data_IF_248568181359
#
_entry.id   IF_248568181359
#
_cell.length_a   1.000
_cell.length_b   1.000
_cell.length_c   1.000
_cell.angle_alpha   90.00
_cell.angle_beta   90.00
_cell.angle_gamma   90.00
#
_symmetry.space_group_name_H-M   'P 1'
#
loop_
_entity.id
_entity.type
_entity.pdbx_description
1 polymer ?
#
# COMPACT_ATOMS: atom_id res chain seq x y z
N UNK A 1 16.14 24.96 -9.13
CA UNK A 1 15.12 24.96 -8.87
C UNK A 1 15.38 23.39 -8.90
N UNK A 2 15.51 22.58 -8.01
CA UNK A 2 15.61 21.19 -7.33
C UNK A 2 14.02 20.09 -8.27
N UNK A 3 14.25 19.56 -9.07
CA UNK A 3 13.68 18.93 -9.82
C UNK A 3 12.48 18.23 -8.28
N UNK A 4 11.70 18.94 -7.78
CA UNK A 4 10.54 17.81 -6.89
C UNK A 4 9.81 17.37 -7.24
N UNK A 5 10.08 15.80 -8.14
CA UNK A 5 8.81 15.11 -8.87
C UNK A 5 7.61 15.42 -7.65
N UNK A 6 6.17 15.11 -8.55
CA UNK A 6 5.21 15.44 -7.98
C UNK A 6 5.23 14.80 -7.14
N UNK A 7 5.66 13.29 -6.77
CA UNK A 7 5.59 12.00 -5.92
C UNK A 7 6.15 12.70 -4.79
N UNK A 8 7.42 13.51 -4.64
CA UNK A 8 7.65 14.18 -3.79
C UNK A 8 6.70 15.32 -2.91
N UNK A 9 5.81 15.72 -3.85
CA UNK A 9 5.47 17.21 -3.59
C UNK A 9 3.77 16.55 -2.94
N UNK A 10 3.23 15.27 -3.80
CA UNK A 10 2.11 14.70 -2.87
C UNK A 10 2.48 14.11 -1.42
N UNK A 11 3.73 13.48 -1.48
CA UNK A 11 4.14 12.81 -0.19
C UNK A 11 4.41 13.93 0.28
N UNK A 12 5.28 14.68 0.21
CA UNK A 12 5.30 16.26 1.05
C UNK A 12 4.36 16.63 1.77
N UNK A 13 3.05 16.80 1.21
CA UNK A 13 1.36 17.01 1.76
C UNK A 13 0.81 16.15 2.74
N UNK A 14 1.62 14.75 2.55
CA UNK A 14 0.78 13.59 3.32
C UNK A 14 2.13 14.10 4.42
N UNK A 15 2.82 13.87 4.49
CA UNK A 15 4.32 14.24 5.20
C UNK A 15 3.91 15.17 6.55
N UNK A 16 3.65 16.28 6.10
CA UNK A 16 2.97 17.52 6.88
C UNK A 16 2.19 17.21 7.60
N UNK A 17 0.58 16.94 6.44
CA UNK A 17 -1.13 16.29 6.89
C UNK A 17 -0.52 15.17 8.64
N UNK A 18 0.46 14.27 8.34
CA UNK A 18 1.06 13.24 9.66
C UNK A 18 1.62 13.85 10.52
N UNK A 19 2.75 15.08 10.22
CA UNK A 19 3.04 15.59 11.32
C UNK A 19 2.75 16.50 11.99
N UNK A 20 1.65 17.10 11.34
CA UNK A 20 0.31 17.63 12.27
C UNK A 20 -0.49 17.21 12.82
N UNK A 21 -0.56 16.20 12.41
CA UNK A 21 -1.64 15.02 13.07
C UNK A 21 -1.47 14.74 14.56
N UNK A 22 0.51 14.38 14.39
CA UNK A 22 0.90 13.56 15.54
C UNK A 22 0.80 14.66 16.29
N UNK A 23 1.46 16.33 16.13
CA UNK A 23 2.32 17.32 17.08
C UNK A 23 1.24 17.67 17.25
N UNK A 24 -0.09 17.65 16.64
CA UNK A 24 -1.31 18.63 17.29
C UNK A 24 -1.72 18.58 18.93
N UNK A 25 -1.47 19.31 19.41
CA UNK A 25 -1.42 18.83 21.54
C UNK A 25 -3.05 18.44 21.57
N UNK A 26 -3.83 19.10 20.52
CA UNK A 26 -5.33 18.65 20.88
C UNK A 26 -5.53 16.82 21.13
N UNK A 27 -4.18 16.20 20.58
CA UNK A 27 -4.61 14.93 20.30
C UNK A 27 -2.90 14.06 21.37
N UNK A 28 -1.96 14.74 21.65
CA UNK A 28 -1.50 14.56 22.57
C UNK A 28 -0.54 13.25 22.23
N UNK A 29 -0.54 12.72 20.71
CA UNK A 29 0.14 11.54 20.37
C UNK A 29 1.54 11.13 20.06
N UNK A 30 2.38 12.38 20.45
CA UNK A 30 3.77 12.02 20.05
C UNK A 30 4.51 11.61 21.31
N UNK A 31 3.88 11.53 22.53
CA UNK A 31 4.08 10.78 23.76
C UNK A 31 4.30 9.67 23.75
N UNK A 32 3.40 8.91 23.17
CA UNK A 32 2.68 8.07 23.25
C UNK A 32 3.70 6.86 21.68
N UNK A 33 4.65 6.95 21.27
CA UNK A 33 5.52 6.91 19.81
C UNK A 33 6.84 7.08 20.41
N UNK A 34 7.78 6.73 20.17
CA UNK A 34 8.74 5.72 20.37
C UNK A 34 9.69 5.91 18.85
N UNK A 35 10.13 6.76 18.30
CA UNK A 35 10.98 7.21 16.99
C UNK A 35 12.17 6.36 16.82
N UNK A 36 12.82 6.09 15.88
CA UNK A 36 13.93 5.28 15.89
C UNK A 36 13.81 3.61 16.60
N UNK A 37 13.25 3.58 17.08
CA UNK A 37 12.69 1.54 17.55
C UNK A 37 12.96 0.95 16.41
N UNK A 38 13.28 -0.10 16.11
CA UNK A 38 12.46 -0.65 15.30
C UNK A 38 12.60 -1.94 16.32
N UNK A 39 11.33 -2.81 15.96
CA UNK A 39 10.78 -3.74 16.69
C UNK A 39 11.55 -5.64 16.27
N UNK A 40 12.35 -5.76 16.68
CA UNK A 40 12.90 -7.33 16.17
C UNK A 40 11.76 -8.77 16.43
N UNK A 41 11.06 -8.62 17.62
CA UNK A 41 10.43 -10.06 18.31
C UNK A 41 9.46 -9.61 19.30
N UNK A 42 8.25 -10.08 19.01
CA UNK A 42 7.18 -10.10 20.12
C UNK A 42 6.72 -11.97 20.41
N UNK A 43 7.05 -11.99 21.77
CA UNK A 43 6.39 -13.59 22.49
C UNK A 43 5.70 -13.47 23.10
N UNK A 44 4.74 -14.38 23.29
CA UNK A 44 3.39 -14.63 24.65
C UNK A 44 3.83 -15.00 25.57
N UNK A 45 4.09 -14.89 26.99
CA UNK A 45 3.94 -15.53 28.23
C UNK A 45 2.89 -16.01 28.68
N UNK A 46 2.85 -17.37 28.88
CA UNK A 46 1.96 -18.14 29.59
C UNK A 46 1.64 -17.86 30.80
N UNK A 47 2.82 -17.52 31.46
CA UNK A 47 3.01 -17.03 33.06
C UNK A 47 2.42 -16.18 33.67
N UNK A 48 2.61 -14.99 32.95
CA UNK A 48 2.51 -13.75 32.93
C UNK A 48 1.06 -13.22 32.23
N UNK A 49 0.38 -14.15 31.27
CA UNK A 49 -0.12 -13.26 30.44
C UNK A 49 0.00 -12.39 29.87
N UNK A 50 1.22 -11.96 29.11
CA UNK A 50 1.60 -10.65 28.21
C UNK A 50 2.40 -10.74 27.27
N UNK A 51 2.66 -9.80 26.31
CA UNK A 51 3.69 -10.16 25.31
C UNK A 51 5.15 -9.12 25.90
N UNK A 52 5.92 -10.26 25.43
CA UNK A 52 7.52 -9.81 26.13
C UNK A 52 7.92 -9.23 24.26
N UNK A 53 8.25 -7.69 24.38
CA UNK A 53 8.63 -7.50 23.00
C UNK A 53 10.14 -6.81 22.72
N UNK A 54 10.87 -7.45 22.25
CA UNK A 54 12.34 -6.88 22.00
C UNK A 54 12.65 -5.92 21.21
N UNK A 55 13.27 -4.50 21.46
CA UNK A 55 13.30 -3.30 20.60
C UNK A 55 14.60 -3.18 20.51
N UNK A 56 15.52 -2.44 19.65
CA UNK A 56 16.41 -1.71 18.86
C UNK A 56 15.94 -0.31 18.79
N UNK A 57 17.30 0.46 19.30
CA UNK A 57 17.10 2.05 18.89
C UNK A 57 18.11 2.28 17.94
N UNK A 58 17.69 2.62 16.85
CA UNK A 58 18.41 2.88 15.57
C UNK A 58 19.03 4.57 15.83
N UNK A 59 20.28 4.43 15.51
CA UNK A 59 21.07 5.65 15.41
C UNK A 59 21.36 6.06 13.80
N UNK A 60 21.61 7.48 13.55
CA UNK A 60 22.53 7.73 12.67
C UNK A 60 23.76 7.72 12.94
N UNK A 61 24.19 8.24 14.03
CA UNK A 61 25.94 8.11 14.77
C UNK A 61 25.85 6.57 15.54
N UNK A 62 26.87 6.48 15.75
CA UNK A 62 27.46 5.47 16.89
C UNK A 62 26.82 5.53 18.31
N UNK A 63 26.94 7.08 18.37
CA UNK A 63 26.22 7.74 20.04
C UNK A 63 24.94 7.48 20.15
N UNK A 64 23.90 7.31 18.98
CA UNK A 64 22.84 7.87 19.08
C UNK A 64 22.06 5.97 19.10
N UNK A 65 22.61 5.06 18.75
CA UNK A 65 22.74 3.72 19.36
C UNK A 65 22.53 3.45 20.48
N UNK A 66 21.31 2.65 20.65
CA UNK A 66 20.76 1.89 22.66
C UNK A 66 21.17 0.67 22.31
N UNK A 67 21.34 0.10 23.52
CA UNK A 67 21.35 -1.48 23.67
C UNK A 67 19.60 -1.75 23.45
N UNK A 68 19.47 -2.96 22.99
CA UNK A 68 18.54 -3.60 22.41
C UNK A 68 17.75 -3.51 24.12
N UNK A 69 16.31 -3.51 23.97
CA UNK A 69 15.90 -3.52 25.61
C UNK A 69 14.55 -4.25 25.09
N UNK A 70 13.84 -5.16 26.41
CA UNK A 70 12.19 -5.26 26.49
C UNK A 70 11.22 -4.74 26.90
N UNK A 71 10.40 -4.91 26.50
CA UNK A 71 9.19 -4.23 27.00
C UNK A 71 7.57 -5.29 27.01
N UNK A 72 7.24 -5.04 28.46
CA UNK A 72 5.58 -5.94 28.58
C UNK A 72 5.05 -5.04 27.92
N UNK A 73 3.47 -5.86 27.16
CA UNK A 73 2.46 -5.61 26.75
C UNK A 73 1.31 -6.61 27.15
N UNK A 74 -0.12 -5.76 27.60
CA UNK A 74 -1.65 -7.00 27.63
C UNK A 74 -1.64 -7.66 26.10
N UNK A 75 -1.36 -6.16 25.10
CA UNK A 75 -1.40 -6.75 23.91
C UNK A 75 -0.51 -5.94 23.03
N UNK A 76 -0.22 -7.13 21.56
CA UNK A 76 0.21 -6.61 20.58
C UNK A 76 -0.54 -6.87 19.59
N UNK A 77 -0.44 -5.12 18.42
CA UNK A 77 -0.93 -4.91 17.70
C UNK A 77 0.03 -4.57 16.31
N UNK A 78 0.11 -5.24 15.54
CA UNK A 78 0.76 -5.30 13.94
C UNK A 78 0.24 -3.96 13.12
N UNK A 79 0.95 -2.79 13.11
CA UNK A 79 0.39 -1.90 11.86
C UNK A 79 1.99 -1.24 11.39
N UNK A 80 2.52 -2.20 10.88
CA UNK A 80 3.72 -2.09 10.52
C UNK A 80 3.72 -1.68 8.29
N UNK A 81 2.15 -1.96 8.36
CA UNK A 81 2.20 -1.42 6.79
C UNK A 81 2.84 -2.88 5.25
N UNK A 82 2.27 -2.95 4.39
CA UNK A 82 2.80 -4.13 3.71
C UNK A 82 3.75 -3.23 2.76
N UNK A 83 3.52 -2.23 1.88
CA UNK A 83 4.74 -1.52 0.69
C UNK A 83 5.54 -1.01 1.64
N UNK A 84 6.28 -1.49 2.46
CA UNK A 84 7.18 -1.28 3.32
C UNK A 84 8.50 -0.72 3.39
N UNK A 85 9.21 -2.24 2.72
CA UNK A 85 10.38 -2.79 2.33
C UNK A 85 10.62 -2.92 0.88
N UNK A 86 11.73 -2.27 0.22
CA UNK A 86 11.96 -2.16 -1.08
C UNK A 86 12.28 -3.59 -1.69
N UNK A 87 11.63 -4.00 -2.75
CA UNK A 87 11.85 -4.99 -3.36
C UNK A 87 13.22 -4.89 -4.80
N UNK A 88 14.11 -5.01 -4.67
CA UNK A 88 15.17 -5.01 -5.86
C UNK A 88 15.26 -6.04 -7.29
N UNK A 89 15.31 -5.67 -8.46
CA UNK A 89 15.08 -6.76 -9.25
C UNK A 89 16.14 -7.34 -9.24
N UNK A 90 16.10 -8.77 -9.44
CA UNK A 90 17.15 -9.51 -9.71
C UNK A 90 17.93 -9.68 -11.28
N UNK A 91 18.61 -8.78 -11.62
CA UNK A 91 19.46 -8.69 -12.43
C UNK A 91 20.94 -8.85 -12.87
N UNK A 92 21.26 -9.35 -13.48
CA UNK A 92 23.04 -9.60 -13.72
C UNK A 92 23.89 -8.31 -13.55
N UNK A 93 24.79 -8.04 -12.79
CA UNK A 93 26.03 -6.96 -12.54
C UNK A 93 24.40 -5.25 -11.94
N UNK A 94 23.87 -5.43 -11.72
CA UNK A 94 22.92 -4.85 -10.83
C UNK A 94 23.77 -3.90 -9.57
N UNK A 95 24.81 -4.51 -9.02
CA UNK A 95 25.31 -3.94 -7.91
C UNK A 95 26.66 -3.32 -8.32
N UNK A 96 27.12 -3.66 -9.19
CA UNK A 96 28.23 -3.27 -10.04
C UNK A 96 27.59 -1.84 -10.75
N UNK A 97 26.88 -1.06 -10.65
CA UNK A 97 26.08 -0.11 -11.28
C UNK A 97 27.62 1.25 -10.59
N UNK A 98 27.67 1.83 -10.96
CA UNK A 98 28.89 3.02 -10.20
C UNK A 98 27.68 4.42 -10.42
N UNK A 99 26.92 4.53 -11.26
CA UNK A 99 26.29 5.60 -11.85
C UNK A 99 25.52 6.01 -10.51
N UNK A 100 24.50 6.64 -10.44
CA UNK A 100 23.52 6.74 -9.07
C UNK A 100 22.04 5.69 -9.50
N UNK A 101 22.29 5.11 -8.80
CA UNK A 101 21.26 4.56 -8.33
C UNK A 101 19.92 4.86 -7.57
N UNK A 102 18.66 5.30 -7.69
CA UNK A 102 18.23 5.12 -6.78
C UNK A 102 16.87 4.56 -6.52
N UNK A 103 16.38 4.10 -6.00
CA UNK A 103 15.00 2.94 -5.28
C UNK A 103 13.88 4.10 -5.49
N UNK A 104 13.00 3.83 -5.69
CA UNK A 104 11.72 5.24 -5.47
C UNK A 104 11.17 5.45 -4.14
N UNK A 105 11.39 4.29 -3.37
CA UNK A 105 11.23 4.23 -2.02
C UNK A 105 12.02 5.04 -1.07
N UNK A 106 13.14 5.04 -1.55
CA UNK A 106 14.35 5.54 -1.01
C UNK A 106 15.43 6.68 -1.55
N UNK A 107 14.11 7.70 -2.39
CA UNK A 107 14.55 8.62 -3.01
C UNK A 107 15.41 9.48 -2.46
N UNK A 108 16.88 9.99 -2.87
CA UNK A 108 17.57 10.82 -2.19
C UNK A 108 17.19 12.09 -2.66
N UNK A 109 17.42 13.19 -1.76
CA UNK A 109 16.49 14.40 -1.75
C UNK A 109 17.81 15.30 -2.33
N UNK A 110 17.55 15.99 -3.20
CA UNK A 110 18.60 17.13 -4.04
C UNK A 110 19.55 16.15 -4.80
N UNK A 111 18.89 15.91 -5.67
CA UNK A 111 19.57 15.06 -7.19
C UNK A 111 19.29 15.70 -8.09
N UNK A 112 20.06 16.12 -9.09
CA UNK A 112 19.33 17.30 -10.31
C UNK A 112 19.91 15.80 -11.50
N UNK A 113 18.68 15.63 -11.78
CA UNK A 113 18.54 14.86 -13.32
C UNK A 113 18.54 15.79 -14.70
N UNK A 114 19.06 16.87 -14.58
CA UNK A 114 19.14 17.70 -15.81
C UNK A 114 20.79 17.57 -16.38
N UNK A 115 20.34 17.03 -18.08
CA UNK A 115 21.51 16.70 -18.61
C UNK A 115 22.27 15.36 -18.57
N UNK A 116 21.32 14.48 -18.07
CA UNK A 116 21.72 13.25 -17.37
C UNK A 116 20.82 12.33 -18.32
N UNK A 117 21.35 11.29 -18.61
CA UNK A 117 20.86 10.10 -19.45
C UNK A 117 20.07 9.04 -17.84
N UNK A 118 18.82 9.12 -18.17
CA UNK A 118 17.88 8.30 -16.90
C UNK A 118 17.48 7.07 -17.30
N UNK A 119 17.94 6.08 -17.19
CA UNK A 119 16.99 4.69 -17.52
C UNK A 119 15.90 4.39 -15.78
N UNK A 120 14.89 4.41 -15.93
CA UNK A 120 13.95 3.80 -15.24
C UNK A 120 13.08 2.28 -15.72
N UNK A 121 13.85 1.65 -14.52
CA UNK A 121 13.05 0.26 -14.29
C UNK A 121 11.68 0.05 -13.85
N UNK A 122 10.30 0.06 -14.32
CA UNK A 122 9.27 -0.37 -13.55
C UNK A 122 8.44 0.41 -14.24
N UNK A 123 6.68 -0.27 -14.63
CA UNK A 123 6.06 0.80 -14.99
C UNK A 123 5.08 0.95 -13.88
N UNK A 124 4.83 0.33 -12.69
CA UNK A 124 3.92 0.43 -11.80
C UNK A 124 3.50 1.80 -11.40
N UNK A 125 2.69 2.37 -10.62
CA UNK A 125 1.88 3.65 -10.12
C UNK A 125 3.23 4.45 -9.76
N UNK A 126 4.14 4.36 -9.58
CA UNK A 126 5.35 4.85 -9.12
C UNK A 126 6.17 5.52 -9.88
N UNK A 127 6.03 4.81 -11.68
CA UNK A 127 6.72 4.93 -12.74
C UNK A 127 5.77 5.95 -13.01
N UNK A 128 5.03 5.87 -13.16
CA UNK A 128 3.74 6.73 -13.51
C UNK A 128 3.72 7.85 -13.32
N UNK A 129 4.13 8.10 -12.18
CA UNK A 129 3.92 9.90 -11.59
C UNK A 129 5.57 10.03 -11.83
N UNK A 130 6.50 9.50 -11.95
CA UNK A 130 7.83 10.07 -11.65
C UNK A 130 8.02 10.58 -13.61
N UNK A 131 7.72 9.48 -14.12
CA UNK A 131 7.97 9.57 -15.36
C UNK A 131 7.98 11.15 -16.21
N UNK A 132 6.30 11.59 -16.07
CA UNK A 132 6.27 12.81 -16.52
C UNK A 132 7.00 14.18 -16.14
N UNK A 133 7.75 13.84 -14.72
CA UNK A 133 8.64 14.74 -13.98
C UNK A 133 9.78 14.88 -14.86
N UNK A 134 9.85 13.67 -14.97
CA UNK A 134 11.71 13.48 -15.78
C UNK A 134 11.74 14.08 -16.56
N UNK A 135 10.49 14.02 -18.01
CA UNK A 135 10.31 14.82 -19.07
C UNK A 135 9.58 16.20 -18.90
N UNK A 136 9.67 16.86 -17.88
CA UNK A 136 9.21 18.17 -17.75
C UNK A 136 7.44 18.00 -18.41
N UNK A 137 6.73 17.48 -18.21
CA UNK A 137 5.37 17.87 -18.58
C UNK A 137 4.24 17.35 -17.45
N UNK A 138 5.04 17.08 -16.30
CA UNK A 138 3.53 16.65 -15.35
C UNK A 138 2.72 17.48 -14.50
N UNK A 139 1.76 17.28 -14.82
CA UNK A 139 0.27 18.37 -14.44
C UNK A 139 0.17 18.40 -12.67
N UNK A 140 -0.02 19.58 -12.25
CA UNK A 140 0.01 19.47 -10.91
C UNK A 140 -1.55 19.73 -10.74
N UNK A 141 -2.18 18.74 -9.62
CA UNK A 141 -3.66 19.00 -9.37
C UNK A 141 -3.62 20.06 -8.93
N UNK A 142 -5.25 20.51 -9.38
CA UNK A 142 -5.36 22.02 -9.58
C UNK A 142 -6.07 21.94 -8.12
N UNK A 143 -5.84 23.02 -6.69
CA UNK A 143 -5.99 23.29 -5.64
C UNK A 143 -7.61 23.31 -5.59
N UNK A 144 -8.54 22.75 -4.49
CA UNK A 144 -9.73 22.89 -4.39
C UNK A 144 -10.07 24.17 -4.03
N UNK A 145 -10.79 25.15 -5.24
CA UNK A 145 -11.43 26.31 -4.80
C UNK A 145 -11.61 26.59 -3.40
N UNK A 146 -11.68 28.50 -3.58
CA UNK A 146 -12.19 28.59 -2.03
C UNK A 146 -13.70 28.17 -1.84
N UNK A 147 -14.25 28.99 -2.76
CA UNK A 147 -16.18 28.69 -3.19
C UNK A 147 -16.33 27.41 -2.75
N UNK A 148 -15.45 25.88 -3.34
CA UNK A 148 -15.83 24.55 -3.16
C UNK A 148 -15.37 24.44 -1.65
N UNK A 149 -14.14 24.78 -1.08
CA UNK A 149 -14.04 25.02 0.48
C UNK A 149 -14.73 25.24 1.12
N UNK A 150 -15.39 26.43 0.80
CA UNK A 150 -16.32 26.92 2.07
C UNK A 150 -17.70 26.40 1.64
N UNK A 151 -18.15 25.33 0.44
CA UNK A 151 -19.29 24.65 0.83
C UNK A 151 -19.25 23.56 1.29
N UNK A 152 -17.48 22.90 1.23
CA UNK A 152 -17.60 21.50 2.27
C UNK A 152 -17.09 21.98 3.53
N UNK A 153 -16.93 23.11 3.84
CA UNK A 153 -17.03 23.62 5.22
C UNK A 153 -18.60 23.91 6.25
N UNK A 154 -19.32 24.54 5.30
CA UNK A 154 -20.33 25.49 5.63
C UNK A 154 -22.16 24.42 5.19
N UNK A 155 -22.17 23.73 3.97
CA UNK A 155 -23.18 22.99 3.73
C UNK A 155 -22.89 21.77 4.29
N UNK A 156 -24.07 21.34 4.91
CA UNK A 156 -24.16 19.80 5.63
C UNK A 156 -24.52 18.78 4.97
N UNK A 157 -23.77 18.13 4.99
CA UNK A 157 -24.07 16.69 4.25
C UNK A 157 -23.28 16.47 2.78
N UNK A 158 -22.73 18.18 2.16
CA UNK A 158 -22.07 18.50 1.07
C UNK A 158 -20.60 16.97 0.87
N UNK A 159 -19.83 17.07 1.84
CA UNK A 159 -18.51 17.05 2.05
C UNK A 159 -18.94 14.88 2.29
N UNK A 160 -19.99 14.71 3.25
CA UNK A 160 -20.39 13.49 3.48
C UNK A 160 -20.59 12.69 1.46
N UNK A 161 -21.42 13.30 1.09
CA UNK A 161 -21.99 13.03 0.10
C UNK A 161 -21.24 12.70 -0.93
N UNK A 162 -20.33 13.52 -1.30
CA UNK A 162 -19.03 13.63 -1.97
C UNK A 162 -17.85 12.52 -2.19
N UNK A 163 -17.57 12.18 -0.95
CA UNK A 163 -16.70 11.08 -0.30
C UNK A 163 -17.35 10.24 -0.42
N UNK A 164 -19.10 9.81 -0.33
CA UNK A 164 -19.90 8.74 -0.67
C UNK A 164 -19.82 8.64 -2.29
N UNK A 165 -19.46 9.32 -3.02
CA UNK A 165 -19.71 9.03 -4.20
C UNK A 165 -18.47 8.89 -4.75
N UNK A 166 -17.18 9.01 -4.20
CA UNK A 166 -16.02 8.52 -4.35
C UNK A 166 -16.09 6.83 -4.52
N UNK A 167 -16.41 6.97 -3.75
CA UNK A 167 -17.01 5.32 -2.74
C UNK A 167 -17.67 4.35 -4.16
N UNK A 168 -18.75 4.62 -3.52
CA UNK A 168 -19.51 3.94 -4.64
C UNK A 168 -18.97 4.12 -6.36
N UNK A 169 -18.40 4.78 -6.25
CA UNK A 169 -17.39 4.47 -7.77
C UNK A 169 -16.49 3.69 -7.78
N UNK A 170 -15.69 3.53 -6.73
CA UNK A 170 -14.38 2.60 -6.03
C UNK A 170 -15.27 1.52 -5.91
N UNK A 171 -16.36 1.32 -5.37
CA UNK A 171 -17.10 0.00 -5.36
C UNK A 171 -17.81 -0.45 -6.80
N UNK A 172 -18.18 0.18 -7.65
CA UNK A 172 -17.89 0.00 -9.02
C UNK A 172 -17.43 -1.06 -10.10
N UNK A 173 -15.79 -0.49 -9.48
CA UNK A 173 -14.68 -0.89 -9.96
C UNK A 173 -14.01 -2.14 -9.59
N UNK A 174 -14.84 -2.70 -8.37
CA UNK A 174 -14.85 -4.25 -7.66
C UNK A 174 -14.81 -5.40 -9.11
N UNK A 175 -16.20 -5.13 -9.53
CA UNK A 175 -17.15 -6.01 -10.45
C UNK A 175 -15.50 -6.52 -11.98
N UNK A 176 -14.86 -5.02 -12.26
CA UNK A 176 -13.89 -5.15 -13.16
C UNK A 176 -12.56 -6.35 -12.69
N UNK A 177 -12.54 -6.26 -11.11
CA UNK A 177 -11.36 -7.34 -11.06
C UNK A 177 -12.25 -8.43 -10.45
N UNK A 178 -13.38 -9.42 -10.34
CA UNK A 178 -13.82 -10.15 -9.85
C UNK A 178 -14.74 -11.25 -10.75
N UNK A 179 -14.85 -10.65 -12.17
CA UNK A 179 -15.37 -10.90 -13.15
C UNK A 179 -14.98 -10.40 -14.73
N UNK A 180 -13.58 -10.70 -14.70
CA UNK A 180 -13.29 -10.70 -16.43
C UNK A 180 -14.50 -10.73 -17.59
N UNK A 181 -15.53 -11.30 -17.66
CA UNK A 181 -16.41 -11.06 -19.00
C UNK A 181 -17.56 -10.09 -18.01
N UNK A 182 -17.68 -9.58 -17.28
CA UNK A 182 -18.40 -7.94 -16.95
C UNK A 182 -18.31 -7.31 -17.97
N UNK A 183 -19.44 -6.63 -17.85
CA UNK A 183 -19.88 -5.50 -18.85
C UNK A 183 -18.84 -4.21 -18.04
N UNK A 184 -18.76 -4.47 -16.92
CA UNK A 184 -17.42 -2.90 -16.49
C UNK A 184 -16.13 -3.65 -16.53
N UNK A 185 -15.83 -4.12 -16.61
CA UNK A 185 -14.33 -4.92 -17.28
C UNK A 185 -14.13 -4.26 -18.49
N UNK A 186 -14.88 -4.92 -19.59
CA UNK A 186 -15.15 -4.14 -20.73
C UNK A 186 -14.83 -2.91 -21.01
N UNK A 187 -16.08 -2.18 -20.44
CA UNK A 187 -15.72 -0.69 -20.28
C UNK A 187 -14.73 -0.09 -19.70
N UNK A 188 -14.10 -0.66 -18.38
CA UNK A 188 -12.63 -0.41 -18.17
C UNK A 188 -11.39 -0.51 -19.17
N UNK A 189 -11.31 -1.73 -19.96
CA UNK A 189 -10.66 -1.83 -21.02
C UNK A 189 -10.70 -0.85 -22.60
N UNK A 190 -12.18 -0.49 -22.73
CA UNK A 190 -12.50 0.29 -23.57
C UNK A 190 -11.88 1.69 -23.47
N UNK A 191 -12.23 2.18 -22.01
CA UNK A 191 -11.77 3.39 -21.83
C UNK A 191 -10.37 3.89 -21.37
N UNK A 192 -9.63 2.56 -21.04
CA UNK A 192 -7.77 2.27 -21.55
C UNK A 192 -7.33 2.59 -22.83
N UNK A 193 -8.03 2.02 -23.86
CA UNK A 193 -7.69 1.89 -25.08
C UNK A 193 -7.67 3.22 -25.74
N UNK A 194 -8.69 3.55 -25.26
CA UNK A 194 -9.72 5.10 -26.12
C UNK A 194 -8.68 6.55 -25.26
N UNK A 195 -8.54 6.13 -24.14
CA UNK A 195 -6.97 7.42 -23.55
C UNK A 195 -6.24 7.06 -24.25
N UNK A 196 -5.33 5.69 -24.60
CA UNK A 196 -4.28 5.42 -24.98
C UNK A 196 -4.36 6.06 -26.69
N UNK A 197 -5.20 5.73 -27.16
CA UNK A 197 -5.44 5.90 -28.75
C UNK A 197 -5.41 7.81 -29.00
N UNK A 198 -6.40 8.24 -27.93
CA UNK A 198 -6.20 9.96 -27.52
C UNK A 198 -4.84 10.56 -27.51
N UNK A 199 -4.12 10.05 -26.73
CA UNK A 199 -2.88 10.44 -26.50
C UNK A 199 -1.44 9.78 -27.11
N UNK A 200 -1.87 8.82 -27.73
CA UNK A 200 -0.64 8.57 -28.76
C UNK A 200 -1.46 7.92 -29.95
N UNK A 201 -1.73 9.41 -30.85
CA UNK A 201 -2.37 9.72 -32.03
C UNK A 201 -1.25 8.90 -33.29
N UNK A 202 -1.72 8.47 -34.05
CA UNK A 202 -0.86 7.51 -35.52
C UNK A 202 0.51 6.80 -35.28
N UNK A 203 0.52 6.25 -33.71
CA UNK A 203 1.99 5.37 -33.76
C UNK A 203 1.49 4.22 -33.06
N UNK A 204 0.86 3.31 -33.81
CA UNK A 204 0.60 1.57 -33.57
C UNK A 204 1.36 0.45 -32.78
N UNK A 205 3.05 1.12 -33.33
CA UNK A 205 4.02 0.93 -32.35
C UNK A 205 4.31 0.96 -30.87
N UNK A 206 3.85 2.08 -30.88
CA UNK A 206 4.08 2.70 -29.61
C UNK A 206 3.14 2.55 -28.79
N UNK A 207 1.49 2.08 -29.14
CA UNK A 207 0.45 1.63 -28.64
C UNK A 207 0.64 0.33 -28.07
N UNK A 208 1.02 -0.37 -29.23
CA UNK A 208 1.34 -1.94 -29.12
C UNK A 208 1.92 -1.82 -27.91
N UNK A 209 3.38 -1.53 -27.49
CA UNK A 209 4.00 -2.07 -26.68
C UNK A 209 3.35 -1.77 -25.10
N UNK A 210 2.99 -0.82 -24.50
CA UNK A 210 2.00 -0.77 -23.00
C UNK A 210 0.94 -1.37 -22.80
N UNK A 211 0.27 -1.92 -24.04
CA UNK A 211 -1.29 -2.54 -23.93
C UNK A 211 -0.87 -3.97 -23.44
N UNK A 212 -1.16 -4.27 -22.26
CA UNK A 212 -1.03 -5.47 -21.66
C UNK A 212 -1.99 -6.65 -22.19
N UNK A 213 -1.75 -7.65 -21.97
CA UNK A 213 -2.39 -8.93 -22.83
C UNK A 213 -3.19 -9.51 -21.41
N UNK A 214 -3.28 -9.31 -20.37
CA UNK A 214 -4.44 -9.57 -19.01
C UNK A 214 -5.09 -8.31 -19.08
N UNK A 215 -6.61 -9.21 -18.27
CA UNK A 215 -7.37 -8.18 -18.12
C UNK A 215 -7.60 -6.78 -17.20
N UNK A 216 -8.36 -5.85 -16.99
CA UNK A 216 -8.43 -4.80 -16.20
C UNK A 216 -8.54 -5.28 -15.05
N UNK A 217 -8.46 -5.23 -13.54
CA UNK A 217 -8.52 -5.64 -12.32
C UNK A 217 -7.27 -6.71 -12.23
N UNK A 218 -6.34 -7.41 -13.28
CA UNK A 218 -5.49 -7.90 -12.86
C UNK A 218 -4.11 -7.67 -11.40
N UNK A 219 -4.09 -6.15 -11.89
CA UNK A 219 -3.31 -5.46 -11.48
C UNK A 219 -4.07 -3.85 -11.08
N UNK A 220 -3.63 -3.68 -10.02
CA UNK A 220 -4.06 -2.37 -9.66
C UNK A 220 -3.92 -1.40 -10.94
N UNK A 221 -5.23 -0.82 -11.22
CA UNK A 221 -5.69 -0.01 -12.33
C UNK A 221 -4.94 1.88 -11.48
N UNK A 222 -3.70 2.32 -13.04
CA UNK A 222 -3.09 3.25 -12.45
C UNK A 222 -3.82 4.55 -13.38
N UNK A 223 -4.50 5.32 -12.58
CA UNK A 223 -5.39 6.28 -12.61
C UNK A 223 -3.91 7.65 -13.35
N UNK A 224 -3.67 8.06 -14.52
CA UNK A 224 -3.00 9.54 -15.25
C UNK A 224 -3.29 9.95 -16.19
N UNK A 225 -2.98 11.39 -16.23
CA UNK A 225 -3.33 11.66 -17.47
C UNK A 225 -2.29 12.17 -18.27
N UNK A 226 -0.73 12.10 -18.06
CA UNK A 226 0.30 12.33 -18.24
C UNK A 226 1.18 11.13 -18.38
N UNK A 227 1.19 9.68 -18.26
CA UNK A 227 2.30 8.78 -18.73
C UNK A 227 1.99 8.78 -19.71
N UNK A 228 0.74 8.80 -20.58
CA UNK A 228 1.65 8.45 -22.01
C UNK A 228 1.61 9.26 -23.00
N UNK A 229 1.48 10.71 -22.50
CA UNK A 229 2.01 11.29 -23.07
C UNK A 229 3.42 11.89 -22.91
N UNK A 230 3.92 11.08 -22.04
CA UNK A 230 5.73 11.50 -21.41
C UNK A 230 6.06 10.10 -22.30
N UNK A 231 5.72 9.25 -22.32
CA UNK A 231 6.02 7.90 -23.30
C UNK A 231 6.64 8.11 -24.93
N UNK A 232 5.43 9.58 -25.18
CA UNK A 232 5.42 9.80 -26.44
C UNK A 232 6.63 10.97 -26.70
N UNK A 233 7.10 11.13 -25.88
CA UNK A 233 8.01 12.43 -25.96
C UNK A 233 9.27 11.63 -26.75
N UNK A 234 10.11 12.72 -27.68
CA UNK A 234 11.32 12.44 -28.23
C UNK A 234 12.66 12.05 -27.63
N UNK A 235 12.80 12.77 -26.80
CA UNK A 235 13.62 12.34 -25.73
C UNK A 235 13.89 11.52 -24.71
N UNK A 236 13.07 10.36 -24.73
CA UNK A 236 13.33 8.85 -24.77
C UNK A 236 12.75 8.10 -25.24
N UNK A 237 12.99 6.74 -24.98
CA UNK A 237 12.86 5.46 -26.05
C UNK A 237 12.19 3.97 -24.67
N UNK A 238 10.93 4.04 -25.01
CA UNK A 238 10.27 2.75 -24.21
C UNK A 238 10.67 1.58 -24.89
N UNK A 239 11.47 0.46 -24.12
CA UNK A 239 12.00 -0.67 -24.05
C UNK A 239 10.99 -2.02 -23.01
N UNK A 240 10.93 -2.67 -24.09
CA UNK A 240 10.11 -4.18 -23.45
C UNK A 240 11.02 -5.54 -22.99
N UNK A 241 12.09 -5.13 -23.98
CA UNK A 241 12.32 -6.48 -23.69
C UNK A 241 12.98 -7.21 -22.29
N UNK A 242 13.51 -8.20 -22.36
CA UNK A 242 14.12 -8.36 -20.94
C UNK A 242 15.80 -7.79 -20.92
N UNK A 243 16.07 -7.18 -19.80
CA UNK A 243 17.44 -6.65 -19.42
C UNK A 243 18.18 -8.14 -19.19
N UNK A 244 19.24 -8.29 -20.18
CA UNK A 244 20.24 -9.80 -19.70
C UNK A 244 20.74 -9.29 -18.58
N UNK A 245 21.73 -7.87 -18.44
CA UNK A 245 22.74 -7.96 -17.27
C UNK A 245 22.80 -6.30 -17.21
N UNK A 246 23.53 -5.73 -16.70
CA UNK A 246 24.20 -4.48 -16.15
C UNK A 246 25.53 -4.45 -16.54
N UNK A 247 25.82 -3.85 -17.30
CA UNK A 247 27.72 -3.70 -16.88
C UNK A 247 28.36 -2.84 -15.93
N UNK A 248 29.50 -3.06 -15.59
CA UNK A 248 30.10 -2.27 -14.67
C UNK A 248 30.80 -1.37 -15.23
N UNK A 249 31.28 -0.22 -13.94
CA UNK A 249 32.16 0.07 -13.58
C UNK A 249 32.63 -0.07 -12.42
N UNK A 250 33.30 0.09 -11.64
CA UNK A 250 33.54 -0.75 -10.31
C UNK A 250 33.58 -0.43 -8.73
N UNK A 251 32.37 -1.26 -8.22
CA UNK A 251 32.01 -1.60 -6.90
C UNK A 251 32.27 -0.37 -6.05
N UNK A 252 31.40 -0.74 -4.59
CA UNK A 252 30.52 -1.52 -4.15
C UNK A 252 29.16 -1.70 -3.15
N UNK A 253 28.00 -2.72 -3.78
CA UNK A 253 27.28 -3.15 -2.30
C UNK A 253 26.12 -2.56 -1.68
N UNK A 254 24.63 -2.73 -1.62
CA UNK A 254 23.87 -3.50 -0.53
C UNK A 254 22.83 -4.07 -0.75
N UNK A 255 21.81 -4.87 0.01
CA UNK A 255 21.03 -6.40 0.12
C UNK A 255 20.32 -6.61 1.29
N UNK A 256 18.76 -6.35 1.01
CA UNK A 256 18.18 -7.10 1.88
C UNK A 256 16.66 -7.40 1.80
N UNK A 257 16.21 -8.68 2.06
CA UNK A 257 15.00 -9.19 1.57
C UNK A 257 13.77 -9.49 2.60
N UNK A 258 12.11 -9.45 2.12
CA UNK A 258 11.30 -9.42 2.59
C UNK A 258 9.91 -10.11 2.36
N UNK A 259 8.99 -10.05 3.39
CA UNK A 259 7.83 -10.98 4.03
C UNK A 259 6.62 -10.19 3.63
N UNK A 260 5.48 -11.28 3.40
CA UNK A 260 4.13 -10.00 2.89
C UNK A 260 2.96 -10.18 4.05
N UNK A 261 1.97 -9.53 4.13
CA UNK A 261 0.77 -9.85 4.64
C UNK A 261 -0.22 -8.30 3.61
N UNK A 262 -1.67 -8.99 3.92
CA UNK A 262 -2.59 -8.37 2.89
C UNK A 262 -3.59 -7.23 2.49
N UNK A 263 -3.85 -7.01 1.28
CA UNK A 263 -4.04 -6.06 0.26
C UNK A 263 -5.71 -5.45 0.30
N UNK A 264 -6.17 -4.70 0.07
CA UNK A 264 -7.59 -4.52 -0.82
C UNK A 264 -6.98 -3.63 -2.41
N UNK A 265 -7.56 -3.85 -3.71
CA UNK A 265 -7.24 -3.76 -4.93
C UNK A 265 -7.91 -2.66 -5.51
N UNK A 266 -8.73 -2.35 -5.09
CA UNK A 266 -10.27 -1.39 -5.86
C UNK A 266 -10.60 -0.25 -4.63
N UNK A 267 -10.22 -0.09 -3.76
CA UNK A 267 -11.03 1.08 -2.88
C UNK A 267 -10.07 1.68 -1.47
N UNK A 268 -10.36 2.44 -1.18
CA UNK A 268 -9.55 3.35 0.24
C UNK A 268 -9.58 2.14 1.61
N UNK A 269 -8.01 1.93 1.50
CA UNK A 269 -7.68 0.66 2.44
C UNK A 269 -7.57 1.69 3.94
N UNK A 270 -7.69 2.98 4.21
CA UNK A 270 -8.51 3.88 5.20
C UNK A 270 -9.84 2.98 6.04
N UNK A 271 -10.89 3.07 5.04
CA UNK A 271 -12.20 2.47 4.93
C UNK A 271 -12.23 1.11 5.92
N UNK A 272 -10.70 0.11 5.75
CA UNK A 272 -10.64 -1.01 6.23
C UNK A 272 -9.69 -0.52 7.68
N UNK A 273 -9.08 0.00 7.37
CA UNK A 273 -8.23 0.55 9.15
C UNK A 273 -9.49 1.34 10.08
N UNK A 274 -10.08 1.74 9.39
CA UNK A 274 -11.67 2.01 10.64
C UNK A 274 -12.22 1.00 11.61
N UNK A 275 -12.44 0.02 10.52
CA UNK A 275 -12.78 -1.59 10.56
C UNK A 275 -12.43 -2.03 11.48
N UNK A 276 -10.95 -2.27 10.74
CA UNK A 276 -10.68 -3.19 12.24
C UNK A 276 -10.16 -2.65 13.26
N UNK A 277 -9.79 -0.90 13.23
CA UNK A 277 -9.76 -0.22 14.53
C UNK A 277 -11.01 -0.81 15.54
N UNK A 278 -12.04 -0.60 15.00
CA UNK A 278 -13.54 -0.57 16.01
C UNK A 278 -13.43 -1.96 16.32
N UNK A 279 -13.38 -3.21 15.59
CA UNK A 279 -13.07 -4.69 15.66
C UNK A 279 -12.33 -5.10 17.01
N UNK A 280 -11.26 -4.28 16.81
CA UNK A 280 -9.56 -4.60 17.13
C UNK A 280 -10.29 -3.76 18.89
N UNK A 281 -10.82 -2.59 18.85
CA UNK A 281 -11.20 -2.26 20.32
C UNK A 281 -12.25 -2.93 20.83
N UNK A 282 -13.04 -3.21 20.26
CA UNK A 282 -14.61 -4.50 20.69
C UNK A 282 -13.67 -5.71 21.37
N UNK A 283 -12.55 -6.18 21.14
CA UNK A 283 -11.85 -7.65 21.32
C UNK A 283 -10.78 -7.15 22.58
N UNK A 284 -10.09 -5.59 22.93
CA UNK A 284 -9.39 -5.49 24.00
C UNK A 284 -10.34 -4.96 24.81
N UNK A 285 -11.85 -4.68 24.94
CA UNK A 285 -12.74 -3.93 25.94
C UNK A 285 -12.41 -4.71 26.96
N UNK A 286 -12.88 -6.30 26.97
CA UNK A 286 -12.79 -7.34 28.20
C UNK A 286 -11.56 -7.32 28.71
N UNK A 287 -10.44 -7.45 28.36
CA UNK A 287 -9.09 -7.67 28.25
C UNK A 287 -8.85 -6.41 29.39
N UNK A 288 -8.73 -4.91 28.84
CA UNK A 288 -8.89 -3.88 29.88
C UNK A 288 -9.50 -4.20 31.02
N UNK A 289 -10.77 -4.52 31.33
CA UNK A 289 -11.37 -4.57 32.24
C UNK A 289 -11.56 -5.68 33.01
N UNK A 290 -10.82 -6.92 32.77
CA UNK A 290 -10.27 -7.30 33.42
C UNK A 290 -9.21 -7.33 34.38
N UNK A 291 -8.38 -6.92 33.64
CA UNK A 291 -6.61 -5.96 33.77
C UNK A 291 -7.00 -5.39 35.43
N UNK A 292 -8.09 -4.36 35.26
CA UNK A 292 -8.57 -3.20 35.98
C UNK A 292 -8.84 -4.22 37.60
N UNK A 293 -9.56 -5.35 37.04
CA UNK A 293 -9.90 -6.00 38.13
C UNK A 293 -8.96 -7.30 39.41
N UNK A 294 -8.00 -7.58 38.43
CA UNK A 294 -6.27 -7.30 38.56
C UNK A 294 -6.46 -8.83 38.45
N UNK A 295 -7.24 -9.56 37.41
CA UNK A 295 -7.71 -10.82 36.55
C UNK A 295 -6.80 -10.56 34.87
N UNK A 296 -7.21 -11.68 34.46
CA UNK A 296 -6.60 -11.85 33.13
C UNK A 296 -7.53 -12.56 31.64
N UNK A 297 -7.78 -11.96 30.76
CA UNK A 297 -8.75 -12.05 29.71
C UNK A 297 -8.06 -12.60 28.47
N UNK A 298 -8.04 -13.62 28.00
CA UNK A 298 -7.07 -13.97 26.63
C UNK A 298 -8.19 -14.32 25.55
N UNK A 299 -8.10 -14.03 24.35
CA UNK A 299 -8.98 -14.24 23.13
C UNK A 299 -7.97 -14.88 22.08
N UNK A 300 -8.24 -15.91 21.65
CA UNK A 300 -7.48 -16.37 21.14
C UNK A 300 -8.45 -17.03 19.51
N UNK A 301 -8.29 -16.88 18.67
CA UNK A 301 -9.46 -17.12 17.31
C UNK A 301 -8.60 -18.59 17.10
N UNK A 302 -10.08 -19.48 17.19
CA UNK A 302 -10.13 -21.11 16.26
C UNK A 302 -9.55 -21.21 15.51
N UNK A 303 -8.86 -22.03 15.55
CA UNK A 303 -7.86 -22.88 14.26
C UNK A 303 -8.41 -23.06 13.07
N UNK A 304 -9.88 -23.45 14.00
CA UNK A 304 -11.30 -24.16 12.37
C UNK A 304 -11.79 -22.89 12.08
N UNK A 305 -11.69 -21.49 12.49
CA UNK A 305 -12.56 -20.78 11.78
C UNK A 305 -11.15 -19.94 11.22
N UNK A 306 -10.36 -19.75 11.81
CA UNK A 306 -9.38 -19.63 10.89
C UNK A 306 -9.32 -20.32 9.42
N UNK A 307 -8.70 -21.65 9.77
CA UNK A 307 -8.83 -22.38 8.36
C UNK A 307 -9.83 -22.41 7.34
N UNK A 308 -11.34 -22.38 7.67
CA UNK A 308 -12.47 -22.17 7.19
C UNK A 308 -12.14 -20.61 6.07
N UNK A 309 -12.45 -19.62 6.89
CA UNK A 309 -11.68 -18.06 6.50
C UNK A 309 -11.01 -17.93 5.76
N UNK A 310 -10.07 -18.51 5.67
CA UNK A 310 -8.58 -18.83 4.41
C UNK A 310 -8.79 -19.56 3.23
N UNK A 311 -10.11 -20.62 3.84
CA UNK A 311 -10.69 -21.43 2.20
C UNK A 311 -11.36 -20.51 1.80
N UNK A 312 -12.61 -19.37 2.44
CA UNK A 312 -13.06 -18.74 1.68
C UNK A 312 -12.70 -17.82 0.76
N UNK A 313 -11.67 -17.12 1.65
CA UNK A 313 -11.14 -15.63 0.72
C UNK A 313 -10.41 -16.79 -0.87
N UNK A 314 -9.46 -18.20 -0.37
CA UNK A 314 -9.03 -18.38 -1.44
C UNK A 314 -9.83 -18.82 -2.16
N UNK A 315 -10.98 -19.57 -2.33
CA UNK A 315 -12.17 -19.86 -3.07
C UNK A 315 -13.07 -18.66 -4.33
N UNK A 316 -12.61 -17.78 -3.11
CA UNK A 316 -13.49 -16.56 -4.21
C UNK A 316 -12.00 -15.90 -4.66
N UNK A 317 -11.06 -15.35 -4.24
CA UNK A 317 -9.48 -14.89 -5.08
C UNK A 317 -9.83 -15.65 -6.22
N UNK A 318 -9.89 -17.11 -6.41
CA UNK A 318 -9.23 -17.98 -7.60
C UNK A 318 -10.02 -17.55 -8.83
N UNK A 319 -11.43 -17.38 -8.56
CA UNK A 319 -11.78 -16.51 -9.59
C UNK A 319 -11.84 -15.11 -10.43
N UNK A 320 -10.97 -14.76 -10.00
CA UNK A 320 -10.65 -12.82 -9.97
C UNK A 320 -10.02 -13.23 -11.37
N UNK A 321 -9.70 -11.54 -12.01
CA UNK A 321 -8.94 -11.14 -12.79
C UNK A 321 -7.13 -11.65 -11.87
N UNK A 322 -7.39 -11.58 -10.61
CA UNK A 322 -5.67 -11.40 -10.07
C UNK A 322 -5.08 -12.61 -10.61
N UNK A 323 -6.28 -13.62 -10.22
CA UNK A 323 -5.98 -15.16 -10.19
C UNK A 323 -5.71 -15.54 -11.47
N UNK A 324 -6.05 -15.00 -12.55
CA UNK A 324 -5.98 -15.66 -14.13
C UNK A 324 -4.75 -15.77 -14.68
N UNK A 325 -3.83 -16.55 -15.64
CA UNK A 325 -3.26 -17.22 -15.71
C UNK A 325 -2.35 -16.43 -16.34
N UNK A 326 -2.91 -15.75 -17.18
CA UNK A 326 -2.24 -14.39 -18.17
C UNK A 326 -1.92 -13.07 -17.09
N UNK A 327 -2.17 -13.28 -15.88
CA UNK A 327 -1.66 -12.07 -15.13
C UNK A 327 -0.70 -12.75 -14.06
N UNK A 328 0.21 -12.16 -14.19
CA UNK A 328 1.92 -11.97 -13.60
C UNK A 328 2.08 -10.91 -12.98
N UNK A 329 1.18 -10.75 -11.74
CA UNK A 329 1.16 -9.98 -10.57
C UNK A 329 1.33 -9.99 -9.54
N UNK A 330 2.17 -9.25 -8.84
CA UNK A 330 2.64 -9.33 -7.10
C UNK A 330 2.22 -9.62 -6.10
N UNK A 331 0.60 -9.65 -6.47
CA UNK A 331 -0.25 -10.70 -5.46
C UNK A 331 0.05 -11.84 -4.99
N UNK A 332 0.69 -12.55 -5.87
CA UNK A 332 0.71 -13.64 -5.96
C UNK A 332 1.95 -14.62 -5.18
N UNK A 333 1.77 -15.34 -4.85
CA UNK A 333 3.03 -16.36 -3.84
C UNK A 333 3.69 -16.92 -5.12
N UNK A 334 5.03 -17.42 -4.86
CA UNK A 334 5.66 -18.74 -5.29
C UNK A 334 4.47 -19.86 -6.51
N UNK A 335 3.55 -20.29 -5.25
CA UNK A 335 2.69 -20.90 -5.66
C UNK A 335 1.24 -20.69 -5.94
N UNK A 336 1.66 -19.34 -7.01
CA UNK A 336 0.58 -18.88 -7.84
C UNK A 336 -0.68 -18.67 -6.69
N UNK A 337 -1.08 -18.30 -5.44
CA UNK A 337 -1.87 -18.27 -4.60
C UNK A 337 -1.88 -16.48 -4.56
N UNK A 338 -3.01 -15.89 -4.29
CA UNK A 338 -3.15 -14.92 -3.95
C UNK A 338 -3.19 -14.58 -2.17
N UNK A 339 -2.25 -14.66 -1.53
CA UNK A 339 -2.33 -14.51 -0.39
C UNK A 339 -3.04 -13.26 0.24
N UNK A 340 -3.07 -12.10 -0.12
CA UNK A 340 -3.23 -10.88 0.52
C UNK A 340 -4.24 -10.57 -0.09
N UNK A 341 -5.19 -10.53 -1.32
CA UNK A 341 -6.30 -9.48 -1.00
C UNK A 341 -7.90 -10.13 -0.49
N UNK A 342 -8.29 -8.92 0.14
CA UNK A 342 -9.68 -8.85 0.12
C UNK A 342 -10.38 -9.04 -1.14
N UNK A 343 -11.61 -9.70 -0.77
CA UNK A 343 -11.84 -10.60 -2.19
C UNK A 343 -13.06 -9.66 -2.82
N UNK A 344 -13.69 -9.15 -1.23
CA UNK A 344 -14.95 -8.79 -1.36
C UNK A 344 -14.97 -7.01 -1.34
N UNK A 345 -16.48 -6.36 -1.31
CA UNK A 345 -16.58 -5.17 -0.99
C UNK A 345 -15.67 -4.18 0.06
N UNK A 346 -15.59 -3.47 0.19
CA UNK A 346 -15.26 -2.27 1.45
C UNK A 346 -16.77 -2.29 2.14
N UNK A 347 -17.40 -2.35 1.74
CA UNK A 347 -18.95 -2.28 2.50
C UNK A 347 -19.45 -3.58 2.91
N UNK A 348 -18.97 -4.77 2.38
CA UNK A 348 -19.14 -5.94 2.39
C UNK A 348 -17.86 -6.50 3.94
N UNK A 349 -16.83 -5.56 3.76
CA UNK A 349 -15.77 -6.11 4.90
C UNK A 349 -16.16 -5.50 5.93
N UNK A 350 -16.52 -3.66 5.81
CA UNK A 350 -17.13 -3.03 7.24
C UNK A 350 -18.32 -4.07 7.71
N UNK A 351 -19.36 -4.22 6.87
CA UNK A 351 -20.51 -4.84 7.81
C UNK A 351 -19.79 -6.73 8.35
N UNK A 352 -18.78 -7.07 7.84
CA UNK A 352 -18.21 -8.04 8.74
C UNK A 352 -17.55 -7.91 9.87
N UNK A 353 -16.95 -6.80 9.58
CA UNK A 353 -16.53 -6.17 10.93
C UNK A 353 -17.10 -5.46 11.56
N UNK A 354 -18.67 -5.45 12.02
CA UNK A 354 -19.14 -4.54 12.28
C UNK A 354 -19.41 -5.50 14.12
N UNK A 355 -19.60 -6.39 13.96
CA UNK A 355 -20.01 -7.37 15.25
C UNK A 355 -18.28 -8.30 15.44
N UNK A 356 -18.44 -8.10 16.42
CA UNK A 356 -17.40 -9.43 17.26
C UNK A 356 -18.83 -10.63 17.08
N UNK A 357 -18.40 -11.98 16.50
CA UNK A 357 -18.96 -12.86 16.61
C UNK A 357 -17.93 -13.81 17.45
N UNK A 358 -18.17 -13.55 18.69
CA UNK A 358 -17.18 -14.71 20.34
C UNK A 358 -17.35 -16.02 19.95
N UNK A 359 -18.94 -16.67 19.43
CA UNK A 359 -17.69 -18.00 18.82
C UNK A 359 -16.97 -18.56 17.67
N UNK A 360 -15.92 -17.49 17.49
CA UNK A 360 -15.19 -17.50 16.51
C UNK A 360 -13.62 -17.89 17.24
N UNK A 361 -13.67 -17.13 18.70
CA UNK A 361 -12.62 -17.35 19.48
C UNK A 361 -12.62 -18.35 20.51
N UNK A 362 -11.26 -18.80 20.77
CA UNK A 362 -11.29 -19.72 22.75
C UNK A 362 -11.06 -18.08 23.57
N UNK A 363 -12.22 -18.12 24.47
CA UNK A 363 -11.89 -17.16 25.37
C UNK A 363 -11.98 -18.05 26.43
N UNK A 364 -10.94 -17.29 27.67
CA UNK A 364 -10.30 -17.93 28.93
C UNK A 364 -9.90 -17.00 29.87
N UNK A 365 -10.19 -16.73 31.18
CA UNK A 365 -9.83 -15.75 32.04
C UNK A 365 -11.16 -15.10 32.79
N UNK A 366 -11.23 -13.98 33.10
CA UNK A 366 -12.23 -13.58 34.26
C UNK A 366 -12.86 -12.81 33.21
N UNK A 367 -14.39 -12.72 33.25
CA UNK A 367 -15.84 -11.66 32.77
C UNK A 367 -15.66 -12.88 31.80
N UNK A 368 -17.16 -11.55 30.91
CA UNK A 368 -17.69 -11.97 29.89
C UNK A 368 -17.43 -10.98 28.70
N UNK A 369 -17.64 -11.63 27.77
CA UNK A 369 -17.39 -10.68 26.13
C UNK A 369 -18.32 -9.72 25.94
#
# INVERSE_FOLDING_TARGET
MTHDCLLCRAHHVMQRFTKHFIHTPKRGLYQYIRFNTEMEATTWNDSTHQWETSLTVLGRKATEYGAPYTVTSDFAISAVGQLNVPRYPNITGLDSLQDRMMYSARWGPNYDLKGKKVAMIGNGATAAQILPEIVDIAQADKPISETMRAIYRHAPGVRRRYRASLMDIHETLYESIVDVASLVNDLARQLCLDMMNKQIPDNAVLKRKPTPDYAPGCKCVIISDDCFPAIRRDNGTLQTNPIDNISPAASPEFRHDARAQRELGHNSIILMIEAQSRYIHTLIAPVIKAQASGGHFTVVPLVARMGAYNREIRDHLAKSAIADLSCDGWYKNADGLVANNWYGTVVEYQHRMATVEWGDFQVSGEGKP
#
